data_IF_790055228058
#
_entry.id   IF_790055228058
#
_cell.length_a   1.000
_cell.length_b   1.000
_cell.length_c   1.000
_cell.angle_alpha   90.00
_cell.angle_beta   90.00
_cell.angle_gamma   90.00
#
_symmetry.space_group_name_H-M   'P 1'
#
loop_
_entity.id
_entity.type
_entity.pdbx_description
1 polymer ?
#
# COMPACT_ATOMS: atom_id res chain seq x y z
N UNK A 1 -99.90 -8.83 -66.58
CA UNK A 1 -98.99 -9.99 -66.11
C UNK A 1 -97.61 -9.58 -65.80
N UNK A 2 -96.89 -9.91 -65.06
CA UNK A 2 -95.35 -9.56 -64.31
C UNK A 2 -95.03 -8.53 -64.88
N UNK A 3 -94.45 -8.27 -63.42
CA UNK A 3 -93.16 -7.06 -63.22
C UNK A 3 -91.72 -7.93 -63.59
N UNK A 4 -90.75 -7.14 -63.85
CA UNK A 4 -89.56 -7.75 -63.15
C UNK A 4 -88.62 -6.69 -62.58
N UNK A 5 -88.37 -6.85 -61.17
CA UNK A 5 -87.33 -6.51 -60.50
C UNK A 5 -86.48 -6.24 -60.92
N UNK A 6 -85.20 -5.25 -61.11
CA UNK A 6 -83.87 -5.13 -61.35
C UNK A 6 -83.22 -5.83 -60.02
N UNK A 7 -82.05 -6.93 -60.51
CA UNK A 7 -81.37 -7.81 -59.07
C UNK A 7 -80.54 -6.38 -58.48
N UNK A 8 -80.30 -6.62 -57.38
CA UNK A 8 -78.99 -5.49 -56.49
C UNK A 8 -77.62 -6.41 -57.07
N UNK A 9 -76.53 -5.80 -57.08
CA UNK A 9 -75.68 -5.77 -57.34
C UNK A 9 -74.80 -6.57 -56.18
N UNK A 10 -73.68 -7.86 -56.93
CA UNK A 10 -73.12 -8.76 -55.72
C UNK A 10 -72.17 -8.37 -55.12
N UNK A 11 -71.66 -8.20 -54.37
CA UNK A 11 -70.37 -8.13 -53.28
C UNK A 11 -69.77 -8.32 -54.13
N UNK A 12 -68.35 -7.72 -53.89
CA UNK A 12 -67.47 -8.26 -54.55
C UNK A 12 -66.23 -9.67 -54.43
N UNK A 13 -65.78 -10.20 -55.19
CA UNK A 13 -64.88 -11.84 -54.44
C UNK A 13 -63.91 -11.45 -53.57
N UNK A 14 -64.15 -12.42 -52.49
CA UNK A 14 -62.95 -12.36 -51.67
C UNK A 14 -61.89 -12.92 -52.08
N UNK A 15 -60.81 -12.71 -52.53
CA UNK A 15 -59.50 -13.55 -52.94
C UNK A 15 -58.83 -13.39 -51.66
N UNK A 16 -59.19 -14.76 -51.39
CA UNK A 16 -59.05 -15.71 -50.21
C UNK A 16 -57.27 -16.33 -51.15
N UNK A 17 -56.21 -16.32 -51.38
CA UNK A 17 -55.31 -16.19 -51.86
C UNK A 17 -54.06 -16.82 -50.62
N UNK A 18 -53.32 -17.88 -50.31
CA UNK A 18 -52.28 -18.50 -49.53
C UNK A 18 -51.27 -17.34 -49.30
N UNK A 19 -51.38 -16.69 -47.83
CA UNK A 19 -49.96 -15.92 -47.62
C UNK A 19 -49.31 -16.59 -47.68
N UNK A 20 -48.36 -16.46 -48.33
CA UNK A 20 -46.99 -16.96 -48.45
C UNK A 20 -45.98 -16.09 -47.25
N UNK A 21 -45.87 -16.39 -45.74
CA UNK A 21 -45.08 -15.71 -45.25
C UNK A 21 -43.25 -16.45 -45.83
N UNK A 22 -42.24 -15.72 -46.46
CA UNK A 22 -41.36 -15.89 -46.73
C UNK A 22 -40.83 -15.48 -45.21
N UNK A 23 -40.24 -16.78 -44.89
CA UNK A 23 -39.59 -16.81 -43.93
C UNK A 23 -38.07 -17.21 -44.51
N UNK A 24 -37.52 -16.03 -44.61
CA UNK A 24 -35.98 -15.85 -45.23
C UNK A 24 -35.12 -16.82 -44.00
N UNK A 25 -34.58 -17.46 -44.48
CA UNK A 25 -33.65 -18.75 -43.06
C UNK A 25 -32.71 -17.37 -42.54
N UNK A 26 -32.76 -16.96 -41.62
CA UNK A 26 -31.46 -16.31 -41.14
C UNK A 26 -30.58 -16.88 -41.21
N UNK A 27 -29.22 -16.53 -41.88
CA UNK A 27 -28.30 -16.91 -42.27
C UNK A 27 -27.17 -17.40 -41.07
N UNK A 28 -26.80 -18.88 -41.14
CA UNK A 28 -26.10 -20.05 -40.95
C UNK A 28 -24.87 -19.12 -39.95
N UNK A 29 -24.27 -18.32 -40.78
CA UNK A 29 -22.91 -17.80 -40.54
C UNK A 29 -23.10 -17.31 -38.97
N UNK A 30 -24.25 -15.64 -39.40
CA UNK A 30 -24.64 -15.13 -38.28
C UNK A 30 -24.77 -15.68 -36.74
N UNK A 31 -25.75 -17.12 -36.86
CA UNK A 31 -25.56 -17.89 -36.06
C UNK A 31 -23.97 -18.26 -35.30
N UNK A 32 -23.40 -19.09 -36.09
CA UNK A 32 -22.47 -19.37 -36.04
C UNK A 32 -21.29 -17.91 -35.21
N UNK A 33 -21.03 -17.02 -35.53
CA UNK A 33 -20.70 -15.84 -35.63
C UNK A 33 -21.17 -15.34 -33.85
N UNK A 34 -22.25 -14.88 -33.51
CA UNK A 34 -22.55 -15.30 -32.21
C UNK A 34 -22.57 -16.39 -31.56
N UNK A 35 -22.23 -17.82 -31.80
CA UNK A 35 -21.85 -18.72 -30.82
C UNK A 35 -20.51 -18.47 -30.44
N UNK A 36 -20.08 -18.29 -31.62
CA UNK A 36 -18.07 -18.01 -31.53
C UNK A 36 -17.81 -16.85 -30.21
N UNK A 37 -18.66 -16.02 -30.64
CA UNK A 37 -18.69 -14.27 -29.35
C UNK A 37 -18.83 -14.37 -28.23
N UNK A 38 -20.03 -15.69 -27.74
CA UNK A 38 -20.61 -16.11 -26.80
C UNK A 38 -19.75 -17.03 -25.90
N UNK A 39 -19.18 -17.66 -27.23
CA UNK A 39 -18.01 -19.03 -26.17
C UNK A 39 -16.97 -18.34 -25.97
N UNK A 40 -16.33 -16.90 -26.67
CA UNK A 40 -14.86 -16.35 -25.99
C UNK A 40 -14.94 -15.30 -25.29
N UNK A 41 -16.53 -15.05 -25.11
CA UNK A 41 -16.68 -14.08 -23.91
C UNK A 41 -16.83 -14.89 -23.24
N UNK A 42 -17.52 -15.82 -22.74
CA UNK A 42 -17.12 -16.69 -21.54
C UNK A 42 -16.25 -17.20 -21.42
N UNK A 43 -15.50 -17.85 -22.47
CA UNK A 43 -13.73 -18.19 -21.94
C UNK A 43 -13.36 -17.18 -20.98
N UNK A 44 -12.95 -15.85 -21.70
CA UNK A 44 -12.70 -15.11 -20.99
C UNK A 44 -12.77 -14.73 -19.56
N UNK A 45 -14.45 -15.02 -19.68
CA UNK A 45 -14.91 -14.37 -18.13
C UNK A 45 -14.65 -15.45 -16.92
N UNK A 46 -14.22 -16.49 -17.42
CA UNK A 46 -13.78 -17.76 -16.78
C UNK A 46 -12.31 -17.64 -16.49
N UNK A 47 -11.64 -17.55 -17.53
CA UNK A 47 -9.99 -17.14 -17.09
C UNK A 47 -9.96 -15.75 -15.87
N UNK A 48 -10.78 -14.78 -16.18
CA UNK A 48 -10.80 -13.59 -15.40
C UNK A 48 -11.14 -14.25 -13.74
N UNK A 49 -12.23 -14.80 -13.91
CA UNK A 49 -12.76 -15.33 -13.04
C UNK A 49 -11.24 -16.60 -11.81
N UNK A 50 -10.72 -17.55 -12.59
CA UNK A 50 -10.26 -18.12 -12.11
C UNK A 50 -8.69 -17.27 -12.05
N UNK A 51 -8.28 -16.36 -12.95
CA UNK A 51 -7.23 -15.49 -12.11
C UNK A 51 -7.61 -14.89 -11.41
N UNK A 52 -8.40 -14.42 -10.78
CA UNK A 52 -8.99 -13.85 -9.56
C UNK A 52 -8.76 -14.27 -8.51
N UNK A 53 -9.33 -15.76 -8.34
CA UNK A 53 -9.09 -16.49 -7.36
C UNK A 53 -8.10 -16.87 -7.20
N UNK A 54 -6.87 -16.87 -8.36
CA UNK A 54 -5.63 -17.31 -7.88
C UNK A 54 -4.76 -15.94 -7.05
N UNK A 55 -4.85 -14.91 -8.43
CA UNK A 55 -4.04 -13.45 -7.47
C UNK A 55 -4.13 -13.06 -6.81
N UNK A 56 -5.74 -12.94 -5.83
CA UNK A 56 -6.28 -12.76 -4.91
C UNK A 56 -6.60 -13.40 -3.74
N UNK A 57 -6.40 -14.59 -3.74
CA UNK A 57 -5.79 -15.68 -2.50
C UNK A 57 -5.00 -15.57 -1.77
N UNK A 58 -5.07 -14.43 -0.65
CA UNK A 58 -4.14 -13.96 0.24
C UNK A 58 -3.47 -15.64 0.82
N UNK A 59 -3.73 -16.51 1.26
CA UNK A 59 -2.98 -17.72 1.60
C UNK A 59 -1.95 -17.81 1.05
N UNK A 60 -2.54 -18.39 -0.46
CA UNK A 60 -1.72 -18.70 -1.61
C UNK A 60 -0.32 -17.95 -1.79
N UNK A 61 -0.62 -16.12 -1.74
CA UNK A 61 0.34 -15.47 -1.98
C UNK A 61 1.01 -15.03 -0.36
N UNK A 62 0.60 -15.19 0.56
CA UNK A 62 1.38 -15.24 1.74
C UNK A 62 2.06 -16.98 1.68
N UNK A 63 1.96 -18.00 1.58
CA UNK A 63 2.44 -19.02 1.57
C UNK A 63 3.66 -19.11 0.39
N UNK A 64 3.43 -18.53 -0.82
CA UNK A 64 4.29 -18.72 -1.88
C UNK A 64 5.20 -17.44 -1.80
N UNK A 65 4.79 -16.54 -1.06
CA UNK A 65 5.62 -15.33 -0.45
C UNK A 65 6.73 -15.29 0.19
N UNK A 66 7.87 -14.84 -0.24
CA UNK A 66 8.87 -14.33 0.88
C UNK A 66 8.87 -13.51 1.91
N UNK A 67 7.46 -12.70 1.92
CA UNK A 67 7.46 -11.42 2.70
C UNK A 67 7.70 -11.87 4.68
N UNK A 68 7.98 -12.77 4.80
CA UNK A 68 7.85 -13.20 6.30
C UNK A 68 9.48 -12.67 6.88
N UNK A 69 10.55 -12.64 6.12
CA UNK A 69 11.83 -11.91 6.52
C UNK A 69 11.37 -10.75 7.05
N UNK A 70 10.29 -9.98 6.65
CA UNK A 70 10.14 -8.42 7.00
C UNK A 70 10.00 -8.51 8.41
N UNK A 71 9.46 -9.48 9.25
CA UNK A 71 9.84 -9.84 10.65
C UNK A 71 10.76 -9.92 11.31
N UNK A 72 11.93 -10.44 10.80
CA UNK A 72 13.25 -10.00 11.54
C UNK A 72 13.40 -9.50 12.82
N UNK A 73 13.20 -7.61 12.74
CA UNK A 73 13.39 -6.77 13.44
C UNK A 73 12.75 -6.98 14.87
N UNK A 74 11.67 -7.62 14.95
CA UNK A 74 10.81 -7.89 16.10
C UNK A 74 10.48 -9.15 16.36
N UNK A 75 10.92 -9.99 15.94
CA UNK A 75 11.20 -11.64 16.30
C UNK A 75 11.89 -11.91 17.87
N UNK A 76 12.66 -11.11 17.92
CA UNK A 76 13.19 -11.49 19.86
C UNK A 76 12.13 -10.73 20.73
N UNK A 77 11.16 -9.54 20.53
CA UNK A 77 10.28 -9.22 21.17
C UNK A 77 9.16 -9.95 21.53
N UNK A 78 8.55 -9.96 23.17
CA UNK A 78 7.50 -10.59 23.46
C UNK A 78 6.22 -9.57 23.03
N UNK A 79 6.06 -8.85 23.07
CA UNK A 79 5.04 -7.51 22.65
C UNK A 79 5.89 -6.40 22.50
N UNK A 80 4.50 -5.28 21.54
CA UNK A 80 5.44 -4.20 21.58
C UNK A 80 6.14 -3.36 22.12
N UNK A 81 5.55 -3.50 24.07
CA UNK A 81 6.06 -3.04 24.91
C UNK A 81 7.72 -3.09 25.24
N UNK A 82 8.10 -3.78 24.75
CA UNK A 82 9.66 -4.40 24.55
C UNK A 82 10.80 -3.70 23.34
N UNK A 83 9.80 -2.63 22.81
CA UNK A 83 10.73 -2.06 21.32
C UNK A 83 11.59 -1.00 22.40
N UNK A 84 11.10 -0.60 23.08
CA UNK A 84 12.49 0.32 23.54
C UNK A 84 13.74 -0.33 24.70
N UNK A 85 13.45 -1.20 24.62
CA UNK A 85 14.69 -2.36 25.72
C UNK A 85 15.40 -3.16 24.43
N UNK A 86 15.23 -3.18 23.10
CA UNK A 86 15.75 -3.31 21.39
C UNK A 86 16.28 -2.51 20.84
N UNK A 87 15.58 -1.21 20.74
CA UNK A 87 16.63 -0.43 20.05
C UNK A 87 16.27 1.04 20.74
N UNK A 88 17.24 1.39 20.44
CA UNK A 88 17.54 3.37 20.81
C UNK A 88 16.94 3.78 19.67
N UNK A 89 15.79 4.87 19.85
CA UNK A 89 15.16 5.49 19.37
C UNK A 89 16.12 7.09 19.51
N UNK A 90 15.90 7.93 17.77
CA UNK A 90 16.00 9.03 17.34
C UNK A 90 15.89 9.76 18.67
N UNK A 91 16.82 11.07 19.33
CA UNK A 91 15.95 12.22 20.03
C UNK A 91 15.04 13.30 19.93
N UNK A 92 14.76 12.89 18.06
CA UNK A 92 13.98 13.90 17.57
C UNK A 92 13.09 13.19 17.06
N UNK A 93 13.12 11.93 16.51
CA UNK A 93 12.13 11.13 15.74
C UNK A 93 11.67 9.70 16.41
N UNK A 94 11.21 9.73 17.73
CA UNK A 94 11.07 8.74 18.28
C UNK A 94 9.68 8.33 19.00
N UNK A 95 9.26 7.08 19.50
CA UNK A 95 7.68 7.02 19.74
C UNK A 95 7.17 7.84 20.30
N UNK A 96 7.79 8.86 21.19
CA UNK A 96 7.21 9.74 22.14
C UNK A 96 6.75 10.66 21.41
N UNK A 97 7.51 11.48 20.11
CA UNK A 97 6.94 12.16 19.41
C UNK A 97 5.36 11.92 18.34
N UNK A 98 5.39 10.59 17.99
CA UNK A 98 3.93 10.14 16.88
C UNK A 98 2.84 10.57 17.56
N UNK A 99 1.70 11.05 16.71
CA UNK A 99 0.97 11.57 17.26
C UNK A 99 -0.01 9.77 17.92
N UNK A 100 -1.01 10.00 19.06
CA UNK A 100 -1.59 9.03 19.55
C UNK A 100 -2.10 7.84 18.35
N UNK A 101 -2.93 8.38 17.16
CA UNK A 101 -3.39 7.61 16.33
C UNK A 101 -2.52 6.98 15.34
N UNK A 102 -2.06 7.32 14.56
CA UNK A 102 -0.76 6.34 14.52
C UNK A 102 0.35 5.87 15.40
N UNK A 103 0.36 6.11 16.16
CA UNK A 103 1.30 5.36 17.52
C UNK A 103 0.77 4.20 18.02
N UNK A 104 -0.61 4.26 17.93
CA UNK A 104 -1.61 2.95 18.45
C UNK A 104 -1.63 1.84 17.39
N UNK A 105 -1.61 2.41 15.83
CA UNK A 105 -1.68 1.58 14.78
C UNK A 105 -0.43 0.89 14.77
N UNK A 106 0.53 1.75 14.31
CA UNK A 106 2.25 0.99 14.63
C UNK A 106 2.41 0.12 15.49
N UNK A 107 2.18 0.11 17.01
CA UNK A 107 1.98 -0.94 18.14
C UNK A 107 0.97 -2.00 17.75
N UNK A 108 0.11 -1.96 17.49
CA UNK A 108 -0.79 -3.17 16.96
C UNK A 108 -0.25 -3.59 15.92
N UNK A 109 0.29 -3.41 14.87
CA UNK A 109 0.91 -3.84 13.93
C UNK A 109 2.59 -4.84 14.32
N UNK A 110 2.80 -3.98 14.94
CA UNK A 110 3.97 -4.81 15.74
C UNK A 110 3.63 -5.94 16.44
N UNK A 111 2.59 -6.06 17.46
CA UNK A 111 2.45 -6.92 18.31
C UNK A 111 1.64 -8.14 17.00
N UNK A 112 0.90 -8.11 15.93
CA UNK A 112 0.58 -8.65 14.97
C UNK A 112 1.84 -9.37 14.00
N UNK A 113 3.05 -8.23 13.85
CA UNK A 113 4.55 -9.26 13.36
C UNK A 113 4.98 -10.35 14.63
N UNK A 114 4.68 -9.88 15.75
CA UNK A 114 5.13 -10.65 16.86
C UNK A 114 4.71 -12.14 16.89
N UNK A 115 3.61 -12.07 17.33
CA UNK A 115 2.69 -13.19 17.45
C UNK A 115 2.43 -13.92 16.56
N UNK A 116 2.37 -14.30 15.38
CA UNK A 116 1.94 -14.81 14.14
C UNK A 116 0.53 -15.50 14.33
N UNK A 117 -0.33 -14.61 13.95
CA UNK A 117 -1.71 -14.30 13.81
C UNK A 117 -2.00 -15.40 12.56
N UNK A 118 -3.33 -16.59 12.71
CA UNK A 118 -3.26 -17.42 11.60
C UNK A 118 -4.17 -15.79 10.69
N UNK A 119 -4.91 -15.15 11.13
CA UNK A 119 -5.30 -13.98 10.41
C UNK A 119 -4.91 -13.49 10.07
N UNK A 120 -3.52 -12.99 9.78
CA UNK A 120 -2.57 -12.33 9.54
C UNK A 120 -1.69 -12.71 8.38
N UNK A 121 -1.96 -12.18 6.46
CA UNK A 121 -1.28 -12.26 5.78
C UNK A 121 0.02 -11.83 5.60
N UNK A 122 1.11 -12.12 5.00
CA UNK A 122 1.93 -11.07 4.68
C UNK A 122 2.31 -11.35 3.09
N UNK A 123 1.92 -10.05 2.42
CA UNK A 123 1.90 -10.35 1.24
C UNK A 123 3.38 -9.58 1.07
N UNK A 124 4.01 -10.53 -0.33
CA UNK A 124 5.01 -10.00 -1.10
C UNK A 124 4.51 -9.51 -2.64
N UNK A 125 4.91 -8.20 -2.68
CA UNK A 125 4.69 -7.10 -3.96
C UNK A 125 5.67 -7.29 -4.89
N UNK A 126 7.04 -8.39 -4.68
CA UNK A 126 7.94 -8.41 -5.27
C UNK A 126 8.92 -7.29 -4.62
N UNK A 127 10.00 -7.16 -5.56
CA UNK A 127 11.49 -6.29 -5.02
C UNK A 127 11.14 -5.46 -6.48
N UNK A 128 11.93 -4.11 -5.92
CA UNK A 128 11.75 -2.90 -7.00
C UNK A 128 13.44 -2.51 -6.66
N UNK A 129 14.05 -1.81 -7.89
CA UNK A 129 15.49 -1.52 -7.47
C UNK A 129 15.01 -0.04 -7.00
N UNK A 130 15.79 0.68 -5.92
CA UNK A 130 15.56 1.68 -5.39
C UNK A 130 16.51 2.77 -5.99
N UNK A 131 15.83 3.34 -8.02
CA UNK A 131 16.09 4.12 -8.36
C UNK A 131 16.63 5.70 -7.45
N UNK A 132 17.15 6.42 -8.30
CA UNK A 132 17.41 8.36 -7.75
C UNK A 132 16.29 9.01 -7.52
N UNK A 133 14.71 8.37 -8.07
CA UNK A 133 13.86 8.77 -7.92
C UNK A 133 12.83 8.28 -6.73
N UNK A 134 13.46 7.09 -6.15
CA UNK A 134 12.51 6.58 -4.73
C UNK A 134 13.28 7.13 -3.67
N UNK A 135 12.36 7.23 -2.51
CA UNK A 135 12.47 7.08 -1.36
C UNK A 135 13.68 6.64 -0.77
N UNK A 136 14.84 7.12 -0.28
CA UNK A 136 15.66 6.61 0.04
C UNK A 136 15.37 6.27 1.93
N UNK A 137 15.15 5.33 2.00
CA UNK A 137 14.79 4.55 3.61
C UNK A 137 15.64 4.77 4.50
N UNK A 138 17.40 4.76 4.48
CA UNK A 138 18.15 4.73 4.93
C UNK A 138 18.86 6.34 5.48
N UNK A 139 18.26 7.30 4.40
CA UNK A 139 18.22 8.54 4.63
C UNK A 139 17.49 8.96 6.26
N UNK A 140 16.40 8.51 6.59
CA UNK A 140 15.69 9.31 7.82
C UNK A 140 16.57 8.81 9.04
N UNK A 141 18.05 7.80 9.01
CA UNK A 141 18.67 7.21 9.88
C UNK A 141 19.58 8.43 10.27
N UNK A 142 19.43 9.52 9.23
CA UNK A 142 20.80 10.80 9.77
C UNK A 142 19.96 11.55 10.42
N UNK A 143 20.49 10.92 11.80
CA UNK A 143 20.18 11.57 13.67
C UNK A 143 21.10 11.48 14.40
N UNK A 144 20.42 11.32 15.80
CA UNK A 144 21.46 11.28 16.87
C UNK A 144 20.54 10.49 17.81
N UNK A 145 21.29 9.54 18.41
CA UNK A 145 20.79 8.42 19.11
C UNK A 145 22.22 8.70 20.55
N UNK A 146 20.63 9.02 21.61
CA UNK A 146 21.32 8.41 23.10
C UNK A 146 22.10 7.08 23.07
N UNK A 147 23.33 6.87 23.36
CA UNK A 147 23.79 5.55 23.55
C UNK A 147 24.56 5.12 25.29
N UNK A 148 24.34 3.83 25.59
CA UNK A 148 24.90 3.74 26.66
C UNK A 148 25.38 2.65 26.97
N UNK A 149 27.01 2.35 26.77
CA UNK A 149 27.76 1.05 27.41
C UNK A 149 27.47 0.30 28.39
N UNK A 150 27.40 -0.86 28.29
CA UNK A 150 27.73 -1.73 29.34
C UNK A 150 28.79 -1.59 30.21
N UNK A 151 28.81 -1.58 31.79
CA UNK A 151 29.59 -1.54 32.41
C UNK A 151 31.10 -2.08 32.42
N UNK A 152 32.47 -2.09 32.42
CA UNK A 152 33.36 -1.86 32.11
C UNK A 152 33.70 -2.40 30.46
N UNK A 153 32.67 -2.17 29.01
CA UNK A 153 32.75 -2.55 27.87
C UNK A 153 33.00 -1.19 27.44
N UNK A 154 34.20 -1.45 26.63
CA UNK A 154 33.96 -0.28 25.05
C UNK A 154 33.71 -0.40 24.04
N UNK A 155 32.88 -1.47 23.59
CA UNK A 155 32.47 -2.22 22.58
C UNK A 155 30.78 -1.91 23.14
N UNK A 156 29.54 -1.71 21.73
CA UNK A 156 28.35 -2.60 22.60
C UNK A 156 28.10 -2.31 20.78
N UNK A 157 27.21 -3.42 20.45
CA UNK A 157 25.94 -3.44 19.34
C UNK A 157 24.95 -3.19 19.64
N UNK A 158 24.18 -1.92 19.08
CA UNK A 158 22.55 -1.50 19.30
C UNK A 158 22.15 -1.68 18.08
N UNK A 159 20.87 -1.28 18.39
CA UNK A 159 19.67 -1.52 17.40
C UNK A 159 18.76 -0.02 17.50
N UNK A 160 19.13 0.84 16.03
CA UNK A 160 18.67 2.43 16.37
C UNK A 160 17.23 2.37 15.36
N UNK A 161 16.85 3.05 15.86
CA UNK A 161 14.78 3.47 15.42
C UNK A 161 14.35 4.99 15.16
N UNK A 162 13.89 5.32 14.45
CA UNK A 162 13.36 6.26 14.16
C UNK A 162 11.96 6.13 13.48
N UNK A 163 10.99 6.70 14.47
CA UNK A 163 9.31 6.91 14.45
C UNK A 163 9.15 8.21 13.89
N UNK A 164 8.03 8.19 13.04
CA UNK A 164 7.49 9.59 12.57
C UNK A 164 6.06 9.24 12.19
N UNK A 165 5.83 10.39 12.27
CA UNK A 165 3.95 10.37 11.81
C UNK A 165 4.28 11.58 10.82
N UNK A 166 2.81 11.27 9.74
CA UNK A 166 2.69 12.07 8.27
C UNK A 166 1.12 11.79 8.49
N UNK A 167 0.68 13.07 8.00
CA UNK A 167 -0.86 13.32 7.58
C UNK A 167 -1.05 13.84 5.97
N UNK A 168 -1.61 13.07 5.49
CA UNK A 168 -1.41 13.11 4.05
C UNK A 168 -3.02 13.87 3.54
N UNK A 169 -2.98 14.93 2.91
CA UNK A 169 -4.28 15.87 3.08
C UNK A 169 -4.64 15.45 1.38
N UNK A 170 -6.30 14.80 1.33
CA UNK A 170 -6.79 14.63 0.45
C UNK A 170 -7.63 16.01 0.08
N UNK A 171 -7.67 15.72 -1.55
CA UNK A 171 -8.61 16.64 -1.98
C UNK A 171 -9.71 16.05 -2.53
N UNK A 172 -11.03 16.11 -2.89
CA UNK A 172 -12.13 15.51 -3.69
C UNK A 172 -12.29 13.92 -2.66
N UNK A 173 -12.95 12.98 -3.93
CA UNK A 173 -13.29 11.68 -3.89
C UNK A 173 -13.49 10.96 -5.69
N UNK A 174 -13.45 9.93 -5.48
CA UNK A 174 -13.29 9.57 -7.23
C UNK A 174 -13.95 10.09 -7.95
N UNK A 175 -15.70 9.72 -7.84
CA UNK A 175 -16.93 10.59 -8.58
C UNK A 175 -16.38 12.23 -8.41
N UNK A 176 -16.14 13.24 -7.72
CA UNK A 176 -15.39 14.90 -8.45
C UNK A 176 -14.05 14.41 -9.04
N UNK A 177 -13.11 13.80 -8.92
CA UNK A 177 -12.07 13.12 -9.57
C UNK A 177 -12.80 13.19 -11.35
N UNK A 178 -13.26 12.36 -11.14
CA UNK A 178 -14.15 12.06 -13.30
C UNK A 178 -15.22 13.12 -13.31
N UNK A 179 -16.31 13.56 -12.38
CA UNK A 179 -17.11 14.30 -12.94
C UNK A 179 -17.17 15.84 -12.54
N UNK A 180 -16.53 16.27 -11.27
CA UNK A 180 -16.25 17.10 -11.24
C UNK A 180 -14.71 18.08 -11.52
N UNK A 181 -14.03 19.11 -10.97
CA UNK A 181 -12.78 19.83 -11.01
C UNK A 181 -11.52 19.63 -10.52
N UNK A 182 -11.79 18.54 -9.25
CA UNK A 182 -10.82 18.03 -9.10
C UNK A 182 -9.17 17.68 -9.38
N UNK A 183 -9.47 17.35 -10.69
CA UNK A 183 -8.31 16.46 -11.55
C UNK A 183 -7.31 17.74 -12.34
N UNK A 184 -8.54 19.11 -12.62
CA UNK A 184 -8.16 20.00 -13.16
C UNK A 184 -7.91 21.55 -11.77
N UNK A 185 -7.67 21.32 -10.92
CA UNK A 185 -7.83 22.12 -10.25
C UNK A 185 -6.59 22.24 -9.62
N UNK A 186 -6.12 23.94 -9.31
CA UNK A 186 -4.53 23.96 -8.63
C UNK A 186 -3.87 22.97 -7.77
N UNK A 187 -3.18 22.39 -7.90
CA UNK A 187 -2.37 21.60 -6.88
C UNK A 187 -1.03 22.55 -6.09
N UNK A 188 -0.99 22.28 -4.74
CA UNK A 188 -0.18 22.69 -3.63
C UNK A 188 1.29 22.63 -4.21
N UNK A 189 1.89 23.90 -4.44
CA UNK A 189 3.58 23.50 -4.44
C UNK A 189 3.81 22.60 -3.31
N UNK A 190 5.49 22.41 -3.45
CA UNK A 190 6.35 21.33 -2.72
C UNK A 190 6.01 21.20 -1.28
N UNK A 191 5.82 23.14 -0.81
CA UNK A 191 6.58 23.40 0.09
C UNK A 191 4.60 24.16 0.82
N UNK A 192 4.04 23.50 0.16
CA UNK A 192 2.78 24.11 0.79
C UNK A 192 1.90 24.29 2.35
N UNK A 193 2.02 24.82 3.14
CA UNK A 193 1.81 24.49 4.51
C UNK A 193 0.22 24.51 4.82
N UNK A 194 -0.21 23.80 5.79
CA UNK A 194 -1.32 23.36 5.89
C UNK A 194 -2.70 24.22 5.76
N UNK A 195 -2.44 25.53 6.35
CA UNK A 195 -3.52 26.45 6.05
C UNK A 195 -3.64 26.38 4.30
N UNK A 196 -2.60 26.66 3.53
CA UNK A 196 -2.71 26.55 1.90
C UNK A 196 -3.42 25.84 1.80
N UNK A 197 -3.28 24.56 1.92
CA UNK A 197 -4.04 23.23 1.74
C UNK A 197 -5.40 23.43 1.89
N UNK A 198 -5.67 23.51 3.31
CA UNK A 198 -6.76 23.47 3.49
C UNK A 198 -8.04 24.64 2.94
N UNK A 199 -7.04 26.08 2.60
CA UNK A 199 -8.02 26.83 1.75
C UNK A 199 -7.76 26.54 0.53
N UNK A 200 -7.28 25.66 -0.21
CA UNK A 200 -7.17 25.25 -1.72
C UNK A 200 -8.44 23.77 -1.49
N UNK A 201 -9.19 23.67 -0.21
CA UNK A 201 -10.15 22.61 -0.13
C UNK A 201 -9.12 20.99 0.24
N UNK A 202 -8.56 20.80 0.24
CA UNK A 202 -7.86 19.89 0.77
C UNK A 202 -8.42 19.78 2.32
N UNK A 203 -8.18 18.49 2.67
CA UNK A 203 -8.94 17.81 4.32
C UNK A 203 -7.80 16.58 4.36
N UNK A 204 -7.32 16.67 5.87
CA UNK A 204 -6.99 15.85 6.27
C UNK A 204 -7.39 14.41 6.18
N UNK A 205 -6.53 13.35 5.44
CA UNK A 205 -7.74 12.19 5.12
C UNK A 205 -6.95 10.87 5.42
N UNK A 206 -5.42 11.16 5.85
CA UNK A 206 -4.66 9.76 5.87
C UNK A 206 -3.52 9.75 6.78
N UNK A 207 -3.85 9.57 7.79
CA UNK A 207 -2.87 8.87 9.25
C UNK A 207 -1.69 8.00 8.87
N UNK A 208 -0.82 8.27 8.81
CA UNK A 208 -0.20 7.32 8.37
C UNK A 208 1.49 7.13 9.88
N UNK A 209 1.98 6.57 10.17
CA UNK A 209 2.88 6.12 10.97
C UNK A 209 4.33 5.38 10.29
N UNK A 210 5.76 5.72 10.41
CA UNK A 210 6.61 5.47 9.56
C UNK A 210 7.35 4.83 10.65
N UNK A 211 8.00 3.86 10.80
CA UNK A 211 9.03 2.88 12.00
C UNK A 211 9.94 2.20 11.07
N UNK A 212 11.34 2.77 11.42
CA UNK A 212 12.47 2.18 10.27
C UNK A 212 13.70 1.71 11.83
N UNK A 213 13.68 0.40 11.50
CA UNK A 213 15.10 -0.25 12.46
C UNK A 213 15.68 -0.74 11.82
N UNK A 214 17.06 -0.51 12.35
CA UNK A 214 18.54 -0.97 11.79
C UNK A 214 18.41 -2.48 12.31
N UNK A 215 19.01 -3.73 11.94
CA UNK A 215 19.48 -4.93 12.82
C UNK A 215 20.57 -4.65 14.01
N UNK A 216 21.80 -4.25 13.34
CA UNK A 216 22.87 -4.21 14.35
C UNK A 216 23.46 -3.05 13.77
N UNK A 217 23.98 -2.38 14.48
CA UNK A 217 25.04 -0.92 14.51
C UNK A 217 26.22 -1.08 15.82
N UNK A 218 27.22 -1.64 15.27
CA UNK A 218 28.69 -1.61 16.27
C UNK A 218 29.12 -0.50 16.62
N UNK A 219 29.15 0.04 17.92
CA UNK A 219 29.89 1.16 18.97
C UNK A 219 30.94 0.94 19.06
N UNK A 220 32.04 1.67 19.09
CA UNK A 220 33.03 1.65 20.40
C UNK A 220 33.39 2.85 20.80
N UNK A 221 34.18 3.06 22.11
CA UNK A 221 33.83 3.84 22.68
C UNK A 221 35.58 4.37 22.37
N UNK A 222 36.61 3.63 22.32
CA UNK A 222 37.84 3.79 22.06
C UNK A 222 38.69 5.38 21.38
N UNK A 223 37.56 5.14 20.50
CA UNK A 223 38.49 6.18 19.64
C UNK A 223 36.93 7.55 19.47
N UNK A 224 36.66 8.13 20.48
CA UNK A 224 35.66 9.54 20.77
C UNK A 224 35.68 9.86 18.98
N UNK A 225 34.80 10.63 18.36
CA UNK A 225 34.90 11.64 17.45
C UNK A 225 35.27 10.67 15.91
N UNK A 226 35.58 9.71 16.27
CA UNK A 226 36.31 8.28 15.05
C UNK A 226 34.93 8.82 14.08
N UNK A 227 35.06 8.80 12.52
CA UNK A 227 34.21 8.74 11.40
C UNK A 227 33.99 7.09 11.24
N UNK A 228 32.69 6.41 11.47
CA UNK A 228 32.58 4.80 11.17
C UNK A 228 31.90 4.67 9.81
N UNK A 229 32.47 3.73 9.02
CA UNK A 229 31.01 3.04 8.27
C UNK A 229 30.63 1.62 8.49
N UNK A 230 29.58 1.04 8.37
CA UNK A 230 28.56 0.12 8.76
C UNK A 230 27.43 -0.71 7.89
N UNK A 231 27.52 -1.40 7.31
CA UNK A 231 26.29 -1.88 5.86
C UNK A 231 25.03 -2.54 7.31
N UNK A 232 24.01 -2.12 7.22
CA UNK A 232 23.21 -2.57 8.12
C UNK A 232 21.94 -2.88 6.89
N UNK A 233 21.00 -3.76 7.49
CA UNK A 233 19.68 -3.99 6.83
C UNK A 233 18.65 -3.30 8.26
N UNK A 234 17.79 -2.55 6.59
CA UNK A 234 16.78 -1.68 7.77
C UNK A 234 15.62 -1.95 7.26
N UNK A 235 14.83 -1.94 8.29
CA UNK A 235 13.19 -2.75 8.31
C UNK A 235 12.41 -1.12 8.30
N UNK A 236 11.43 -1.14 7.72
CA UNK A 236 10.26 -0.42 7.56
C UNK A 236 8.78 -0.99 7.90
N UNK A 237 8.22 -0.80 8.94
CA UNK A 237 6.64 -0.52 9.24
C UNK A 237 6.05 0.60 8.72
N UNK A 238 5.70 0.67 7.91
CA UNK A 238 4.79 1.67 7.14
C UNK A 238 3.06 1.59 7.29
N UNK A 239 2.53 2.20 8.89
CA UNK A 239 1.51 1.67 8.39
C UNK A 239 0.31 3.11 8.24
N UNK A 240 -0.71 2.58 7.85
CA UNK A 240 -1.68 3.82 7.14
C UNK A 240 -3.32 3.64 7.25
N UNK A 241 -3.80 4.90 7.87
CA UNK A 241 -4.99 4.43 8.28
C UNK A 241 -5.75 5.62 7.49
N UNK A 242 -7.32 4.98 6.83
CA UNK A 242 -7.93 6.28 6.26
C UNK A 242 -9.34 6.43 6.82
N UNK A 243 -9.33 6.07 8.29
CA UNK A 243 -10.46 6.01 9.55
C UNK A 243 -10.05 5.55 10.74
N UNK A 244 -10.36 5.93 11.45
CA UNK A 244 -10.21 5.73 13.02
C UNK A 244 -10.91 4.12 13.08
N UNK A 245 -10.25 2.99 13.12
CA UNK A 245 -10.81 1.54 13.36
C UNK A 245 -11.31 0.70 12.43
N UNK A 246 -10.57 1.26 10.92
CA UNK A 246 -10.47 -0.09 9.82
C UNK A 246 -9.47 -0.98 9.75
N UNK A 247 -9.43 -1.96 9.55
CA UNK A 247 -8.51 -2.86 9.33
C UNK A 247 -7.11 -2.51 9.27
N UNK A 248 -6.47 -2.53 9.82
CA UNK A 248 -5.01 -1.78 9.78
C UNK A 248 -4.07 -2.72 8.96
N UNK A 249 -3.57 -1.83 7.61
CA UNK A 249 -2.65 -2.08 6.80
C UNK A 249 -1.30 -1.48 7.06
N UNK A 250 -0.08 -2.39 7.06
CA UNK A 250 1.22 -1.69 6.92
C UNK A 250 1.64 -2.40 5.51
N UNK A 251 2.63 -1.27 5.01
CA UNK A 251 3.57 -1.83 3.95
C UNK A 251 4.88 -2.04 4.75
N UNK A 252 5.60 -3.11 4.32
CA UNK A 252 6.83 -3.69 5.18
C UNK A 252 7.78 -3.44 4.06
N UNK A 253 9.32 -3.28 4.59
CA UNK A 253 10.32 -2.99 3.43
C UNK A 253 11.00 -3.60 4.40
N UNK A 254 12.50 -3.92 3.29
CA UNK A 254 13.32 -4.21 3.74
C UNK A 254 14.45 -3.22 2.66
N UNK A 255 15.58 -2.48 3.00
CA UNK A 255 16.75 -1.81 2.56
C UNK A 255 17.88 -2.35 3.21
N UNK A 256 19.08 -2.22 2.16
CA UNK A 256 20.61 -2.06 2.50
C UNK A 256 21.16 -0.94 2.71
N UNK A 257 21.55 -0.26 3.50
CA UNK A 257 22.14 0.97 4.41
C UNK A 257 23.66 0.84 4.72
N UNK A 258 24.34 1.61 3.42
CA UNK A 258 25.72 2.14 3.84
C UNK A 258 25.20 3.40 5.05
N UNK A 259 25.50 2.89 5.89
CA UNK A 259 25.92 3.84 6.93
C UNK A 259 27.31 4.41 7.92
N UNK A 260 27.46 5.84 7.51
CA UNK A 260 28.35 6.53 8.21
C UNK A 260 27.91 7.64 9.75
N UNK A 261 28.85 7.35 10.88
CA UNK A 261 28.49 7.49 12.05
C UNK A 261 29.70 7.90 12.94
N UNK A 262 29.18 8.80 14.21
CA UNK A 262 30.76 9.35 14.92
C UNK A 262 29.79 8.70 16.12
N UNK A 263 30.65 8.33 17.05
CA UNK A 263 30.46 8.77 18.44
C UNK A 263 30.86 9.56 19.37
N UNK A 264 30.20 10.45 19.66
CA UNK A 264 30.04 11.47 20.65
C UNK A 264 29.81 11.11 22.23
N UNK A 265 31.44 11.07 22.95
CA UNK A 265 31.54 10.97 24.23
C UNK A 265 31.03 12.22 24.97
N UNK A 266 31.21 13.18 24.53
CA UNK A 266 30.72 14.23 25.40
C UNK A 266 29.05 14.71 25.52
N UNK A 267 28.42 14.29 24.86
CA UNK A 267 27.08 14.08 24.86
C UNK A 267 26.29 12.77 24.51
N UNK A 268 27.34 11.53 24.87
CA UNK A 268 26.84 10.02 24.86
C UNK A 268 25.84 9.90 23.96
N UNK A 269 26.33 10.13 22.72
CA UNK A 269 25.19 10.41 21.49
C UNK A 269 26.10 9.41 20.12
N UNK A 270 25.65 8.94 19.43
CA UNK A 270 25.90 8.37 18.22
C UNK A 270 25.80 9.36 16.97
N UNK A 271 25.89 9.95 16.49
CA UNK A 271 25.04 10.94 15.24
C UNK A 271 25.92 9.82 13.74
N UNK A 272 24.60 9.83 13.21
CA UNK A 272 24.62 9.10 11.81
C UNK A 272 24.80 10.85 11.03
N UNK A 273 25.89 10.46 10.34
CA UNK A 273 26.20 11.61 9.54
C UNK A 273 25.41 11.40 7.88
N UNK A 274 25.80 9.91 7.60
CA UNK A 274 25.16 9.87 6.43
C UNK A 274 24.61 8.85 6.20
N UNK A 275 23.67 8.40 5.78
CA UNK A 275 23.31 6.76 5.34
C UNK A 275 22.66 6.70 4.27
N UNK A 276 22.51 5.90 2.91
CA UNK A 276 22.68 5.70 1.57
C UNK A 276 21.90 3.68 1.44
N UNK A 277 21.25 3.92 0.36
CA UNK A 277 20.72 2.64 0.00
C UNK A 277 22.17 1.91 -0.41
N UNK A 278 22.77 1.23 -0.74
CA UNK A 278 23.62 0.59 -1.47
C UNK A 278 23.50 -0.18 -2.66
#
# INVERSE_FOLDING_TARGET
>A
MSSAVAPLPLPPPVISGPVYSIITPKPKWMAQIKKSIYLAISAVGVFLVAYDVFANNWALNDYIGNAMHCRTPVMDMASFSDIHDHYVFSTRDNWGTISPIPRQLLATHIDQLIIADETVYFLAAGMHEVGPATPDLCRDLERSYPITFPTNSTETVVRLAVAMDFVTYIRGDALSHVFGSTATDPVPGPDALREELLEMGYEAGVFTADLRMTLEVPVSSLNPGTTMQHNTLVYRIFAKTFNTGGTPMAELGVDNCNMTYVWNATTNMVDVVSSRVM
#
